data_IF_752508057903
#
_entry.id   IF_752508057903
#
_cell.length_a   1.000
_cell.length_b   1.000
_cell.length_c   1.000
_cell.angle_alpha   90.00
_cell.angle_beta   90.00
_cell.angle_gamma   90.00
#
_symmetry.space_group_name_H-M   'P 1'
#
loop_
_entity.id
_entity.type
_entity.pdbx_description
1 polymer ?
#
# COMPACT_ATOMS: atom_id res chain seq x y z
N UNK A 39 30.16 3.76 3.59
CA UNK A 39 30.01 5.07 4.21
C UNK A 39 28.77 5.13 5.10
N UNK A 40 27.64 4.70 4.55
CA UNK A 40 26.40 4.72 5.31
C UNK A 40 26.44 3.70 6.44
N UNK A 41 25.84 4.07 7.57
CA UNK A 41 25.86 3.26 8.76
C UNK A 41 24.55 2.49 8.91
N UNK A 42 24.61 1.41 9.67
CA UNK A 42 23.42 0.61 9.93
C UNK A 42 22.37 1.41 10.68
N UNK A 43 22.81 2.22 11.65
CA UNK A 43 21.87 3.04 12.40
C UNK A 43 21.14 4.01 11.48
N UNK A 44 21.83 4.54 10.47
CA UNK A 44 21.17 5.39 9.49
C UNK A 44 20.09 4.63 8.74
N UNK A 45 20.37 3.40 8.34
CA UNK A 45 19.39 2.60 7.62
C UNK A 45 18.17 2.32 8.49
N UNK A 46 18.39 1.97 9.76
CA UNK A 46 17.27 1.77 10.67
C UNK A 46 16.46 3.06 10.84
N UNK A 47 17.13 4.20 10.99
CA UNK A 47 16.43 5.45 11.14
C UNK A 47 15.56 5.76 9.94
N UNK A 48 16.10 5.57 8.74
CA UNK A 48 15.32 5.83 7.53
C UNK A 48 14.22 4.79 7.34
N UNK A 49 14.39 3.58 7.88
CA UNK A 49 13.36 2.56 7.76
C UNK A 49 12.20 2.82 8.70
N UNK A 50 12.46 3.41 9.87
CA UNK A 50 11.38 3.67 10.82
C UNK A 50 10.30 4.54 10.19
N UNK A 51 10.67 5.37 9.21
CA UNK A 51 9.70 6.22 8.57
C UNK A 51 8.75 5.51 7.62
N UNK A 52 8.88 4.21 7.44
CA UNK A 52 7.98 3.48 6.59
C UNK A 52 6.71 3.01 7.26
N UNK A 53 6.61 3.16 8.57
CA UNK A 53 5.40 2.81 9.30
C UNK A 53 4.22 3.71 8.98
N UNK A 54 4.31 5.03 9.19
CA UNK A 54 3.10 5.86 9.34
C UNK A 54 2.07 5.74 8.24
N UNK A 55 2.43 6.03 6.98
CA UNK A 55 1.45 5.97 5.91
C UNK A 55 0.89 4.56 5.75
N UNK A 56 1.77 3.57 5.62
CA UNK A 56 1.32 2.21 5.39
C UNK A 56 0.58 1.64 6.60
N UNK A 57 0.78 2.23 7.78
CA UNK A 57 0.06 1.85 8.98
C UNK A 57 -1.35 2.43 9.03
N UNK A 58 -1.47 3.75 8.91
CA UNK A 58 -2.79 4.36 8.96
C UNK A 58 -3.66 3.93 7.78
N UNK A 59 -3.08 3.80 6.59
CA UNK A 59 -3.87 3.38 5.45
C UNK A 59 -4.51 2.02 5.66
N UNK A 60 -3.73 1.06 6.18
CA UNK A 60 -4.28 -0.26 6.45
C UNK A 60 -5.25 -0.23 7.62
N UNK A 61 -4.98 0.55 8.65
CA UNK A 61 -5.90 0.61 9.78
C UNK A 61 -7.22 1.29 9.42
N UNK A 62 -7.22 2.13 8.39
CA UNK A 62 -8.43 2.86 8.01
C UNK A 62 -9.22 2.12 6.94
N UNK A 63 -8.56 1.73 5.85
CA UNK A 63 -9.26 1.16 4.70
C UNK A 63 -10.05 -0.09 5.03
N UNK A 64 -9.69 -0.78 6.10
CA UNK A 64 -10.41 -1.98 6.53
C UNK A 64 -11.55 -1.68 7.50
N UNK A 65 -11.67 -0.44 7.99
CA UNK A 65 -12.56 -0.17 9.11
C UNK A 65 -13.47 1.03 8.93
N UNK A 66 -13.16 1.97 8.04
CA UNK A 66 -14.10 3.07 7.85
C UNK A 66 -15.23 2.69 6.90
N UNK A 67 -15.82 1.52 7.12
CA UNK A 67 -17.09 1.14 6.50
C UNK A 67 -18.01 0.44 7.47
N UNK A 68 -17.49 -0.20 8.52
CA UNK A 68 -18.30 -0.70 9.61
C UNK A 68 -18.43 0.36 10.70
N UNK A 69 -17.51 1.31 10.77
CA UNK A 69 -17.66 2.45 11.67
C UNK A 69 -18.89 3.29 11.37
N UNK A 70 -19.11 3.61 10.10
CA UNK A 70 -20.17 4.54 9.75
C UNK A 70 -21.55 3.91 9.81
N UNK A 71 -21.64 2.62 10.10
CA UNK A 71 -22.92 1.92 10.10
C UNK A 71 -23.33 1.37 11.45
N UNK A 72 -22.47 1.43 12.47
CA UNK A 72 -22.82 0.88 13.78
C UNK A 72 -22.49 1.77 14.96
N UNK A 73 -21.59 2.74 14.83
CA UNK A 73 -21.28 3.67 15.90
C UNK A 73 -21.80 5.07 15.58
N UNK A 74 -21.32 5.67 14.50
CA UNK A 74 -21.93 6.89 13.97
C UNK A 74 -23.14 6.47 13.16
N UNK A 75 -24.33 6.66 13.73
CA UNK A 75 -25.54 6.21 13.06
C UNK A 75 -25.77 7.09 11.84
N UNK A 76 -25.34 6.59 10.69
CA UNK A 76 -25.45 7.32 9.42
C UNK A 76 -26.10 6.41 8.40
N UNK A 77 -26.91 6.99 7.52
CA UNK A 77 -27.58 6.21 6.50
C UNK A 77 -26.55 5.55 5.58
N UNK A 78 -26.86 4.37 5.04
CA UNK A 78 -25.87 3.66 4.20
C UNK A 78 -25.42 4.44 2.97
N UNK A 79 -26.30 5.18 2.31
CA UNK A 79 -25.93 5.91 1.10
C UNK A 79 -24.88 6.98 1.38
N UNK A 80 -25.04 7.80 2.43
CA UNK A 80 -23.94 8.70 2.80
C UNK A 80 -22.64 8.00 3.08
N UNK A 81 -22.66 6.83 3.71
CA UNK A 81 -21.41 6.10 3.96
C UNK A 81 -20.74 5.72 2.65
N UNK A 82 -21.53 5.23 1.69
CA UNK A 82 -20.97 4.87 0.40
C UNK A 82 -20.38 6.09 -0.30
N UNK A 83 -21.08 7.23 -0.23
CA UNK A 83 -20.57 8.42 -0.91
C UNK A 83 -19.30 8.92 -0.22
N UNK A 84 -19.22 8.81 1.11
CA UNK A 84 -17.98 9.15 1.81
C UNK A 84 -16.84 8.27 1.32
N UNK A 85 -17.08 6.97 1.22
CA UNK A 85 -16.03 6.07 0.76
C UNK A 85 -15.57 6.43 -0.64
N UNK A 86 -16.52 6.66 -1.55
CA UNK A 86 -16.17 6.96 -2.93
C UNK A 86 -15.35 8.25 -3.02
N UNK A 87 -15.82 9.31 -2.37
CA UNK A 87 -15.13 10.59 -2.44
C UNK A 87 -13.73 10.49 -1.81
N UNK A 88 -13.64 9.82 -0.66
CA UNK A 88 -12.35 9.70 0.00
C UNK A 88 -11.34 8.93 -0.83
N UNK A 89 -11.76 7.81 -1.42
CA UNK A 89 -10.85 7.04 -2.23
C UNK A 89 -10.46 7.79 -3.50
N UNK A 90 -11.38 8.60 -4.03
CA UNK A 90 -11.06 9.35 -5.25
C UNK A 90 -10.11 10.50 -4.99
N UNK A 91 -10.22 11.15 -3.83
CA UNK A 91 -9.49 12.40 -3.62
C UNK A 91 -7.98 12.18 -3.50
N UNK A 92 -7.55 11.06 -2.93
CA UNK A 92 -6.12 10.78 -2.83
C UNK A 92 -5.47 10.69 -4.20
N UNK A 93 -6.11 9.97 -5.12
CA UNK A 93 -5.56 9.80 -6.45
C UNK A 93 -5.42 11.12 -7.18
N UNK A 94 -6.31 12.07 -6.91
CA UNK A 94 -6.28 13.37 -7.55
C UNK A 94 -5.36 14.35 -6.84
N UNK A 95 -4.98 14.07 -5.59
CA UNK A 95 -3.99 14.90 -4.90
C UNK A 95 -2.55 14.48 -5.14
N UNK A 96 -2.27 13.18 -5.20
CA UNK A 96 -0.89 12.74 -5.28
C UNK A 96 -0.09 13.41 -6.40
N UNK A 97 -0.56 13.43 -7.67
CA UNK A 97 0.21 14.12 -8.70
C UNK A 97 0.38 15.61 -8.45
N UNK A 98 -0.63 16.25 -7.86
CA UNK A 98 -0.53 17.68 -7.58
C UNK A 98 0.56 17.97 -6.55
N UNK A 99 0.60 17.19 -5.48
CA UNK A 99 1.66 17.36 -4.49
C UNK A 99 3.01 17.08 -5.10
N UNK A 100 3.10 16.02 -5.92
CA UNK A 100 4.37 15.73 -6.57
C UNK A 100 4.84 16.86 -7.47
N UNK A 101 3.92 17.45 -8.22
CA UNK A 101 4.26 18.56 -9.08
C UNK A 101 4.69 19.79 -8.28
N UNK A 102 3.93 20.12 -7.24
CA UNK A 102 4.16 21.34 -6.49
C UNK A 102 5.31 21.22 -5.50
N UNK A 103 5.84 20.03 -5.26
CA UNK A 103 7.02 19.88 -4.43
C UNK A 103 8.31 20.08 -5.22
N UNK A 104 8.26 20.01 -6.55
CA UNK A 104 9.46 20.26 -7.34
C UNK A 104 9.81 21.75 -7.38
N UNK A 105 8.81 22.62 -7.44
CA UNK A 105 9.04 24.06 -7.46
C UNK A 105 9.13 24.62 -6.03
N UNK A 106 10.10 24.08 -5.29
CA UNK A 106 10.35 24.51 -3.92
C UNK A 106 11.82 24.89 -3.79
N UNK A 107 12.08 26.13 -3.39
CA UNK A 107 13.45 26.59 -3.24
C UNK A 107 14.10 25.97 -2.01
N UNK A 108 15.40 25.75 -2.08
CA UNK A 108 16.15 25.18 -0.97
C UNK A 108 16.15 26.17 0.19
N UNK A 109 15.58 25.78 1.31
CA UNK A 109 15.42 26.67 2.46
C UNK A 109 16.61 26.52 3.41
N UNK A 110 16.57 27.22 4.54
CA UNK A 110 17.66 27.17 5.49
C UNK A 110 17.80 25.81 6.17
N UNK A 111 16.76 24.97 6.09
CA UNK A 111 16.81 23.64 6.72
C UNK A 111 16.16 22.65 5.75
N UNK A 112 16.99 22.08 4.87
CA UNK A 112 16.54 21.05 3.96
C UNK A 112 15.66 21.53 2.82
N UNK A 113 15.67 20.80 1.71
CA UNK A 113 14.79 21.06 0.58
C UNK A 113 13.58 20.13 0.56
N UNK A 114 13.79 18.83 0.76
CA UNK A 114 12.72 17.86 0.86
C UNK A 114 12.21 17.70 2.29
N UNK A 115 13.13 17.48 3.23
CA UNK A 115 12.75 17.11 4.59
C UNK A 115 11.82 18.09 5.28
N UNK A 116 11.94 19.43 5.12
CA UNK A 116 11.03 20.32 5.87
C UNK A 116 9.55 20.05 5.63
N UNK A 117 9.17 19.61 4.42
CA UNK A 117 7.78 19.24 4.17
C UNK A 117 7.27 18.23 5.18
N UNK A 118 8.13 17.31 5.61
CA UNK A 118 7.74 16.37 6.67
C UNK A 118 7.45 17.10 7.96
N UNK A 119 8.36 17.98 8.41
CA UNK A 119 8.27 18.50 9.77
C UNK A 119 7.09 19.44 9.92
N UNK A 120 6.64 20.04 8.82
CA UNK A 120 5.47 20.91 8.85
C UNK A 120 4.20 20.18 8.46
N UNK A 121 4.20 18.85 8.51
CA UNK A 121 3.01 18.09 8.15
C UNK A 121 2.52 17.19 9.27
N UNK A 122 3.43 16.53 10.00
CA UNK A 122 3.00 15.63 11.06
C UNK A 122 2.23 16.33 12.17
N UNK A 123 2.67 17.47 12.72
CA UNK A 123 1.93 18.07 13.85
C UNK A 123 0.51 18.46 13.50
N UNK A 124 0.21 18.70 12.23
CA UNK A 124 -1.17 18.94 11.81
C UNK A 124 -1.89 17.65 11.46
N UNK A 125 -1.16 16.58 11.12
CA UNK A 125 -1.79 15.31 10.80
C UNK A 125 -2.48 14.68 12.00
N UNK A 126 -1.76 14.57 13.12
CA UNK A 126 -2.27 13.85 14.29
C UNK A 126 -3.69 14.29 14.61
N UNK A 127 -3.85 15.58 14.92
CA UNK A 127 -5.17 16.06 15.33
C UNK A 127 -6.21 15.72 14.28
N UNK A 128 -5.89 15.95 13.01
CA UNK A 128 -6.81 15.58 11.94
C UNK A 128 -7.23 14.13 12.07
N UNK A 129 -6.24 13.22 12.10
CA UNK A 129 -6.54 11.81 12.28
C UNK A 129 -7.36 11.60 13.54
N UNK A 130 -6.91 12.21 14.64
CA UNK A 130 -7.55 11.94 15.93
C UNK A 130 -8.98 12.48 15.96
N UNK A 131 -9.35 13.32 14.99
CA UNK A 131 -10.73 13.81 14.97
C UNK A 131 -11.65 12.83 14.24
N UNK A 132 -11.14 12.10 13.25
CA UNK A 132 -12.04 11.33 12.40
C UNK A 132 -12.64 10.14 13.14
N UNK A 133 -12.05 9.73 14.26
CA UNK A 133 -12.36 8.45 14.86
C UNK A 133 -13.36 8.54 16.01
N UNK A 134 -14.06 9.67 16.16
CA UNK A 134 -15.10 9.72 17.18
C UNK A 134 -16.20 10.67 16.71
N UNK A 135 -17.38 10.51 17.30
CA UNK A 135 -18.54 11.32 16.96
C UNK A 135 -18.82 12.27 18.13
N UNK A 136 -18.42 13.52 18.03
CA UNK A 136 -18.79 14.51 19.05
C UNK A 136 -19.99 15.34 18.62
N UNK A 137 -20.45 15.10 17.39
CA UNK A 137 -21.31 16.05 16.70
C UNK A 137 -22.73 15.92 17.24
N UNK A 138 -23.22 17.00 17.86
CA UNK A 138 -24.56 17.05 18.45
C UNK A 138 -25.29 18.27 17.91
N UNK A 139 -25.83 18.19 16.69
CA UNK A 139 -26.47 19.34 16.05
C UNK A 139 -27.95 19.51 16.42
N UNK A 140 -28.25 19.33 17.71
CA UNK A 140 -29.62 19.48 18.23
C UNK A 140 -30.59 18.54 17.50
N UNK A 141 -30.35 17.24 17.66
CA UNK A 141 -31.22 16.22 17.09
C UNK A 141 -30.54 15.28 16.11
N UNK A 142 -29.24 15.44 15.85
CA UNK A 142 -28.47 14.57 14.98
C UNK A 142 -29.08 14.52 13.57
N UNK A 143 -29.04 15.67 12.91
CA UNK A 143 -29.50 15.77 11.54
C UNK A 143 -28.43 15.21 10.61
N UNK A 144 -28.81 14.23 9.78
CA UNK A 144 -27.85 13.49 8.98
C UNK A 144 -27.12 14.42 8.02
N UNK A 145 -27.85 15.20 7.24
CA UNK A 145 -27.22 16.13 6.31
C UNK A 145 -26.37 17.16 7.05
N UNK A 146 -26.85 17.64 8.19
CA UNK A 146 -26.04 18.47 9.07
C UNK A 146 -24.96 17.68 9.80
N UNK A 147 -25.02 16.34 9.74
CA UNK A 147 -24.15 15.51 10.54
C UNK A 147 -22.89 14.98 9.86
N UNK A 148 -23.03 14.38 8.67
CA UNK A 148 -21.89 13.64 8.13
C UNK A 148 -20.77 14.55 7.63
N UNK A 149 -21.02 15.86 7.50
CA UNK A 149 -19.97 16.76 7.06
C UNK A 149 -18.80 16.81 8.02
N UNK A 150 -19.00 16.38 9.27
CA UNK A 150 -17.88 16.25 10.20
C UNK A 150 -16.93 15.15 9.79
N UNK A 151 -17.32 14.29 8.85
CA UNK A 151 -16.49 13.16 8.43
C UNK A 151 -15.81 13.37 7.09
N UNK A 152 -16.53 13.85 6.08
CA UNK A 152 -15.97 13.97 4.74
C UNK A 152 -14.77 14.91 4.73
N UNK A 153 -14.93 16.10 5.32
CA UNK A 153 -13.86 17.08 5.29
C UNK A 153 -12.64 16.59 6.05
N UNK A 154 -12.85 15.99 7.22
CA UNK A 154 -11.72 15.50 8.00
C UNK A 154 -11.00 14.37 7.28
N UNK A 155 -11.76 13.47 6.65
CA UNK A 155 -11.15 12.38 5.88
C UNK A 155 -10.31 12.94 4.75
N UNK A 156 -10.85 13.91 4.00
CA UNK A 156 -10.12 14.51 2.90
C UNK A 156 -8.86 15.20 3.40
N UNK A 157 -8.96 15.93 4.50
CA UNK A 157 -7.79 16.65 5.02
C UNK A 157 -6.72 15.67 5.46
N UNK A 158 -7.09 14.59 6.13
CA UNK A 158 -6.12 13.58 6.52
C UNK A 158 -5.47 12.96 5.29
N UNK A 159 -6.25 12.66 4.26
CA UNK A 159 -5.70 12.06 3.07
C UNK A 159 -4.68 12.99 2.41
N UNK A 160 -5.02 14.28 2.31
CA UNK A 160 -4.10 15.23 1.70
C UNK A 160 -2.84 15.40 2.54
N UNK A 161 -2.97 15.44 3.86
CA UNK A 161 -1.79 15.59 4.71
C UNK A 161 -0.88 14.38 4.62
N UNK A 162 -1.45 13.17 4.62
CA UNK A 162 -0.63 11.98 4.52
C UNK A 162 0.04 11.89 3.16
N UNK A 163 -0.66 12.33 2.11
CA UNK A 163 -0.02 12.45 0.80
C UNK A 163 1.15 13.42 0.86
N UNK A 164 0.96 14.56 1.52
CA UNK A 164 2.05 15.52 1.69
C UNK A 164 3.23 14.92 2.43
N UNK A 165 3.00 14.00 3.36
CA UNK A 165 4.09 13.33 4.05
C UNK A 165 4.75 12.22 3.24
N UNK A 166 4.00 11.52 2.39
CA UNK A 166 4.52 10.30 1.79
C UNK A 166 5.56 10.59 0.70
N UNK A 167 5.18 11.39 -0.30
CA UNK A 167 6.03 11.55 -1.48
C UNK A 167 7.45 12.01 -1.12
N UNK A 168 7.67 13.05 -0.32
CA UNK A 168 9.05 13.40 0.02
C UNK A 168 9.79 12.29 0.75
N UNK A 169 9.10 11.54 1.61
CA UNK A 169 9.75 10.45 2.31
C UNK A 169 10.20 9.37 1.34
N UNK A 170 9.36 9.05 0.36
CA UNK A 170 9.75 8.08 -0.66
C UNK A 170 10.72 8.64 -1.68
N UNK A 171 10.93 9.95 -1.69
CA UNK A 171 11.89 10.56 -2.59
C UNK A 171 13.25 10.74 -1.94
N UNK A 172 13.32 10.75 -0.61
CA UNK A 172 14.60 10.84 0.09
C UNK A 172 15.56 9.74 -0.31
N UNK A 173 15.10 8.69 -0.98
CA UNK A 173 15.93 7.53 -1.29
C UNK A 173 17.00 7.82 -2.34
N UNK A 174 17.03 9.02 -2.92
CA UNK A 174 18.07 9.36 -3.87
C UNK A 174 18.96 10.51 -3.43
N UNK A 175 18.69 11.12 -2.27
CA UNK A 175 19.50 12.22 -1.76
C UNK A 175 20.33 11.77 -0.56
N UNK A 176 20.77 10.51 -0.57
CA UNK A 176 21.60 9.96 0.49
C UNK A 176 22.90 9.48 -0.15
N UNK A 177 23.91 10.34 -0.18
CA UNK A 177 25.29 10.02 -0.53
C UNK A 177 25.48 9.69 -2.01
N UNK A 178 24.37 9.56 -2.76
CA UNK A 178 24.41 9.28 -4.19
C UNK A 178 25.32 8.09 -4.52
N UNK A 179 25.15 7.01 -3.78
CA UNK A 179 25.90 5.78 -4.02
C UNK A 179 24.96 4.75 -4.65
N UNK A 180 25.45 4.09 -5.70
CA UNK A 180 24.58 3.23 -6.50
C UNK A 180 23.98 2.10 -5.68
N UNK A 181 24.81 1.43 -4.88
CA UNK A 181 24.32 0.26 -4.14
C UNK A 181 23.49 0.67 -2.92
N UNK A 182 23.88 1.76 -2.26
CA UNK A 182 23.25 2.11 -1.00
C UNK A 182 21.80 2.55 -1.18
N UNK A 183 21.45 3.05 -2.37
CA UNK A 183 20.06 3.38 -2.64
C UNK A 183 19.19 2.13 -2.55
N UNK A 184 19.59 1.06 -3.24
CA UNK A 184 18.85 -0.19 -3.17
C UNK A 184 18.88 -0.75 -1.75
N UNK A 185 20.03 -0.63 -1.08
CA UNK A 185 20.14 -1.13 0.29
C UNK A 185 19.11 -0.46 1.20
N UNK A 186 18.98 0.87 1.09
CA UNK A 186 17.99 1.59 1.89
C UNK A 186 16.58 1.20 1.48
N UNK A 187 16.35 1.00 0.17
CA UNK A 187 15.01 0.65 -0.29
C UNK A 187 14.55 -0.67 0.32
N UNK A 188 15.48 -1.62 0.48
CA UNK A 188 15.10 -2.91 1.06
C UNK A 188 14.57 -2.75 2.47
N UNK A 189 15.30 -2.03 3.33
CA UNK A 189 14.84 -1.80 4.69
C UNK A 189 13.64 -0.88 4.74
N UNK A 190 13.39 -0.08 3.69
CA UNK A 190 12.17 0.71 3.66
C UNK A 190 10.95 -0.17 3.41
N UNK A 191 11.06 -1.11 2.47
CA UNK A 191 9.91 -1.93 2.14
C UNK A 191 9.74 -3.15 3.03
N UNK A 192 10.70 -3.47 3.89
CA UNK A 192 10.40 -4.41 4.96
C UNK A 192 9.43 -3.80 5.97
N UNK A 193 9.67 -2.54 6.34
CA UNK A 193 8.87 -1.88 7.35
C UNK A 193 7.44 -1.70 6.88
N UNK A 194 7.23 -1.46 5.60
CA UNK A 194 5.86 -1.29 5.10
C UNK A 194 5.04 -2.57 5.26
N UNK A 195 5.63 -3.71 4.94
CA UNK A 195 4.92 -4.97 5.11
C UNK A 195 4.63 -5.22 6.58
N UNK A 196 5.62 -4.99 7.44
CA UNK A 196 5.35 -5.15 8.87
C UNK A 196 4.29 -4.18 9.36
N UNK A 197 4.22 -2.99 8.78
CA UNK A 197 3.18 -2.04 9.15
C UNK A 197 1.81 -2.52 8.76
N UNK A 198 1.68 -3.05 7.54
CA UNK A 198 0.40 -3.58 7.11
C UNK A 198 -0.05 -4.72 8.02
N UNK A 199 0.90 -5.57 8.43
CA UNK A 199 0.55 -6.66 9.34
C UNK A 199 0.09 -6.11 10.69
N UNK A 200 0.87 -5.19 11.26
CA UNK A 200 0.63 -4.75 12.63
C UNK A 200 -0.62 -3.89 12.74
N UNK A 201 -0.92 -3.08 11.72
CA UNK A 201 -2.01 -2.14 11.84
C UNK A 201 -3.35 -2.81 12.07
N UNK A 202 -3.65 -3.85 11.29
CA UNK A 202 -4.90 -4.57 11.49
C UNK A 202 -4.91 -5.33 12.81
N UNK A 203 -3.77 -5.91 13.22
CA UNK A 203 -3.74 -6.70 14.44
C UNK A 203 -3.97 -5.84 15.68
N UNK A 204 -3.39 -4.63 15.71
CA UNK A 204 -3.60 -3.74 16.85
C UNK A 204 -5.08 -3.42 17.00
N UNK A 205 -5.71 -3.00 15.90
CA UNK A 205 -7.13 -2.66 15.94
C UNK A 205 -7.97 -3.87 16.32
N UNK A 206 -7.62 -5.05 15.80
CA UNK A 206 -8.38 -6.24 16.11
C UNK A 206 -8.32 -6.62 17.57
N UNK A 207 -7.13 -6.60 18.16
CA UNK A 207 -7.04 -6.93 19.58
C UNK A 207 -7.59 -5.82 20.46
N UNK A 208 -7.68 -4.58 19.96
CA UNK A 208 -8.32 -3.52 20.73
C UNK A 208 -9.83 -3.64 20.65
N UNK A 209 -10.37 -3.72 19.44
CA UNK A 209 -11.81 -3.86 19.23
C UNK A 209 -12.09 -5.19 18.58
N UNK A 210 -12.93 -6.01 19.21
CA UNK A 210 -13.16 -7.36 18.73
C UNK A 210 -13.89 -7.37 17.40
N UNK A 211 -13.61 -8.41 16.61
CA UNK A 211 -14.27 -8.57 15.32
C UNK A 211 -15.75 -8.89 15.50
N UNK A 212 -16.54 -8.58 14.48
CA UNK A 212 -17.96 -8.88 14.51
C UNK A 212 -18.18 -10.39 14.64
N UNK A 213 -19.23 -10.76 15.37
CA UNK A 213 -19.47 -12.17 15.65
C UNK A 213 -19.82 -12.94 14.38
N UNK A 214 -19.14 -14.06 14.17
CA UNK A 214 -19.45 -14.93 13.06
C UNK A 214 -20.81 -15.59 13.28
N UNK A 215 -21.54 -15.89 12.21
CA UNK A 215 -22.88 -16.46 12.35
C UNK A 215 -22.93 -17.99 12.41
N UNK A 216 -21.86 -18.68 12.05
CA UNK A 216 -21.87 -20.14 12.07
C UNK A 216 -20.52 -20.66 12.52
N UNK A 217 -20.53 -21.83 13.14
CA UNK A 217 -19.34 -22.46 13.69
C UNK A 217 -19.12 -23.81 13.00
N UNK A 218 -17.86 -24.16 12.78
CA UNK A 218 -17.50 -25.39 12.10
C UNK A 218 -17.06 -26.44 13.12
N UNK A 219 -17.70 -27.61 13.06
CA UNK A 219 -17.35 -28.70 13.96
C UNK A 219 -15.95 -29.23 13.63
N UNK A 220 -15.29 -29.79 14.65
CA UNK A 220 -13.94 -30.32 14.45
C UNK A 220 -13.93 -31.44 13.42
N UNK A 221 -14.90 -32.35 13.46
CA UNK A 221 -15.04 -33.34 12.41
C UNK A 221 -15.26 -32.67 11.05
N UNK A 222 -15.93 -31.52 11.06
CA UNK A 222 -16.23 -30.76 9.87
C UNK A 222 -17.71 -30.75 9.56
N UNK A 223 -18.37 -29.67 9.98
CA UNK A 223 -19.79 -29.46 9.75
C UNK A 223 -20.13 -28.06 10.25
N UNK A 224 -21.10 -27.44 9.59
CA UNK A 224 -21.48 -26.06 9.88
C UNK A 224 -22.76 -26.08 10.70
N UNK A 225 -22.75 -25.39 11.83
CA UNK A 225 -23.91 -25.28 12.71
C UNK A 225 -24.40 -23.85 12.67
N UNK A 226 -25.64 -23.65 12.21
CA UNK A 226 -26.19 -22.30 12.12
C UNK A 226 -26.47 -21.75 13.52
N UNK A 227 -26.57 -20.43 13.61
CA UNK A 227 -26.84 -19.78 14.88
C UNK A 227 -27.48 -18.42 14.63
N UNK A 228 -28.07 -17.86 15.67
CA UNK A 228 -28.71 -16.55 15.62
C UNK A 228 -28.45 -15.82 16.93
N UNK A 229 -27.84 -14.63 16.83
CA UNK A 229 -27.54 -13.86 18.04
C UNK A 229 -28.83 -13.34 18.66
N UNK A 230 -29.72 -12.77 17.86
CA UNK A 230 -31.00 -12.23 18.31
C UNK A 230 -30.80 -11.25 19.47
N UNK A 231 -29.96 -10.25 19.24
CA UNK A 231 -29.61 -9.26 20.25
C UNK A 231 -30.05 -7.88 19.77
N UNK A 232 -30.70 -7.13 20.67
CA UNK A 232 -31.05 -5.74 20.35
C UNK A 232 -29.80 -4.90 20.12
N UNK A 233 -28.78 -5.07 20.96
CA UNK A 233 -27.48 -4.42 20.81
C UNK A 233 -27.63 -2.91 20.68
N UNK A 234 -28.50 -2.33 21.51
CA UNK A 234 -28.75 -0.89 21.49
C UNK A 234 -28.57 -0.24 22.86
N UNK A 235 -27.92 -0.94 23.79
CA UNK A 235 -27.67 -0.37 25.11
C UNK A 235 -26.69 0.80 24.98
N UNK A 236 -27.02 1.91 25.65
CA UNK A 236 -26.17 3.10 25.55
C UNK A 236 -24.81 2.88 26.18
N UNK A 237 -24.73 2.02 27.21
CA UNK A 237 -23.46 1.77 27.86
C UNK A 237 -22.47 1.12 26.91
N UNK A 238 -22.93 0.12 26.14
CA UNK A 238 -22.05 -0.54 25.19
C UNK A 238 -21.57 0.44 24.12
N UNK A 239 -22.47 1.30 23.65
CA UNK A 239 -22.10 2.30 22.65
C UNK A 239 -21.04 3.25 23.17
N UNK A 240 -21.25 3.77 24.39
CA UNK A 240 -20.32 4.72 24.99
C UNK A 240 -18.99 4.03 25.28
N UNK A 241 -19.02 2.71 25.50
CA UNK A 241 -17.78 1.97 25.68
C UNK A 241 -17.04 1.81 24.36
N UNK A 242 -17.76 1.48 23.29
CA UNK A 242 -17.10 1.27 21.99
C UNK A 242 -16.48 2.56 21.48
N UNK A 243 -17.15 3.69 21.69
CA UNK A 243 -16.54 4.95 21.29
C UNK A 243 -15.21 5.18 21.99
N UNK A 244 -15.14 4.87 23.29
CA UNK A 244 -13.90 5.03 24.03
C UNK A 244 -12.82 4.08 23.51
N UNK A 245 -13.21 2.87 23.13
CA UNK A 245 -12.26 1.90 22.59
C UNK A 245 -11.66 2.42 21.29
N UNK A 246 -12.51 2.88 20.38
CA UNK A 246 -12.00 3.47 19.14
C UNK A 246 -11.11 4.67 19.41
N UNK A 247 -11.48 5.50 20.39
CA UNK A 247 -10.63 6.64 20.75
C UNK A 247 -9.26 6.17 21.19
N UNK A 248 -9.20 5.13 22.03
CA UNK A 248 -7.93 4.63 22.52
C UNK A 248 -7.07 4.09 21.38
N UNK A 249 -7.70 3.34 20.47
CA UNK A 249 -6.95 2.80 19.33
C UNK A 249 -6.38 3.92 18.47
N UNK A 250 -7.20 4.94 18.19
CA UNK A 250 -6.73 6.07 17.40
C UNK A 250 -5.59 6.79 18.10
N UNK A 251 -5.69 6.96 19.41
CA UNK A 251 -4.62 7.60 20.15
C UNK A 251 -3.32 6.80 20.09
N UNK A 252 -3.42 5.47 20.20
CA UNK A 252 -2.22 4.63 20.12
C UNK A 252 -1.57 4.79 18.74
N UNK A 253 -2.37 4.73 17.69
CA UNK A 253 -1.81 4.82 16.35
C UNK A 253 -1.21 6.21 16.11
N UNK A 254 -1.85 7.26 16.63
CA UNK A 254 -1.30 8.60 16.50
C UNK A 254 0.03 8.72 17.24
N UNK A 255 0.11 8.13 18.43
CA UNK A 255 1.35 8.19 19.19
C UNK A 255 2.49 7.50 18.46
N UNK A 256 2.23 6.31 17.91
CA UNK A 256 3.29 5.65 17.15
C UNK A 256 3.63 6.43 15.89
N UNK A 257 2.62 7.06 15.26
CA UNK A 257 2.87 7.94 14.11
C UNK A 257 3.87 9.02 14.47
N UNK A 258 3.61 9.76 15.55
CA UNK A 258 4.46 10.89 15.89
C UNK A 258 5.83 10.42 16.37
N UNK A 259 5.90 9.27 17.04
CA UNK A 259 7.19 8.75 17.45
C UNK A 259 8.05 8.40 16.24
N UNK A 260 7.46 7.72 15.25
CA UNK A 260 8.20 7.42 14.03
C UNK A 260 8.61 8.68 13.30
N UNK A 261 7.73 9.68 13.26
CA UNK A 261 8.06 10.94 12.61
C UNK A 261 9.27 11.60 13.27
N UNK A 262 9.27 11.69 14.60
CA UNK A 262 10.40 12.29 15.29
C UNK A 262 11.66 11.45 15.19
N UNK A 263 11.56 10.13 15.06
CA UNK A 263 12.75 9.34 14.77
C UNK A 263 13.31 9.70 13.40
N UNK A 264 12.42 9.84 12.40
CA UNK A 264 12.90 10.10 11.04
C UNK A 264 13.60 11.44 10.94
N UNK A 265 13.06 12.47 11.59
CA UNK A 265 13.59 13.82 11.44
C UNK A 265 15.01 13.95 11.95
N UNK A 266 15.44 13.08 12.86
CA UNK A 266 16.78 13.13 13.44
C UNK A 266 17.50 11.82 13.14
N UNK A 267 18.64 11.92 12.46
CA UNK A 267 19.42 10.74 12.16
C UNK A 267 19.84 10.62 10.71
N UNK A 268 18.95 11.02 9.80
CA UNK A 268 19.22 11.01 8.38
C UNK A 268 19.27 12.46 7.90
N UNK A 269 20.32 12.78 7.15
CA UNK A 269 20.57 14.14 6.69
C UNK A 269 20.39 14.19 5.18
N UNK A 270 19.55 15.13 4.72
CA UNK A 270 19.38 15.37 3.30
C UNK A 270 20.65 16.02 2.78
N UNK A 271 21.48 15.23 2.09
CA UNK A 271 22.78 15.71 1.63
C UNK A 271 22.61 16.92 0.72
N UNK A 272 23.46 17.93 0.94
CA UNK A 272 23.40 19.13 0.14
C UNK A 272 23.72 18.83 -1.32
N UNK A 273 22.92 19.41 -2.22
CA UNK A 273 23.16 19.27 -3.66
C UNK A 273 24.46 19.97 -4.01
N UNK A 274 25.50 19.19 -4.31
CA UNK A 274 26.82 19.74 -4.60
C UNK A 274 27.00 20.14 -6.05
N UNK A 275 25.99 19.95 -6.90
CA UNK A 275 26.09 20.33 -8.29
C UNK A 275 25.53 21.74 -8.51
N UNK A 276 25.83 22.30 -9.67
CA UNK A 276 25.36 23.63 -10.05
C UNK A 276 24.00 23.61 -10.71
N UNK A 277 23.19 22.57 -10.48
CA UNK A 277 21.90 22.46 -11.13
C UNK A 277 20.97 23.60 -10.69
N UNK A 278 20.34 24.24 -11.66
CA UNK A 278 19.43 25.35 -11.42
C UNK A 278 18.67 25.62 -12.73
N UNK A 279 17.84 26.65 -12.71
CA UNK A 279 17.06 27.03 -13.89
C UNK A 279 17.75 28.18 -14.62
N UNK A 280 17.98 27.98 -15.92
CA UNK A 280 18.58 29.00 -16.76
C UNK A 280 17.49 29.92 -17.32
N UNK A 281 17.85 30.76 -18.29
CA UNK A 281 16.86 31.60 -18.95
C UNK A 281 15.82 30.79 -19.71
N UNK A 282 16.13 29.52 -19.99
CA UNK A 282 15.20 28.58 -20.61
C UNK A 282 14.39 27.89 -19.51
N UNK A 283 13.77 26.76 -19.84
CA UNK A 283 13.00 25.95 -18.90
C UNK A 283 11.78 26.69 -18.35
N UNK A 284 10.73 26.87 -19.18
CA UNK A 284 9.49 27.47 -18.66
C UNK A 284 8.78 26.59 -17.64
N UNK A 285 7.60 27.03 -17.21
CA UNK A 285 6.95 26.48 -16.02
C UNK A 285 6.67 24.99 -16.16
N UNK A 286 6.16 24.55 -17.31
CA UNK A 286 5.95 23.14 -17.59
C UNK A 286 7.08 22.49 -18.38
N UNK A 287 8.29 23.05 -18.33
CA UNK A 287 9.39 22.44 -19.09
C UNK A 287 9.71 21.04 -18.59
N UNK A 288 9.75 20.84 -17.28
CA UNK A 288 10.08 19.54 -16.72
C UNK A 288 9.01 18.49 -16.93
N UNK A 289 7.78 18.79 -16.47
CA UNK A 289 6.72 17.78 -16.50
C UNK A 289 6.38 17.37 -17.92
N UNK A 290 6.48 18.31 -18.88
CA UNK A 290 6.22 17.97 -20.27
C UNK A 290 7.25 16.99 -20.81
N UNK A 291 8.38 16.84 -20.13
CA UNK A 291 9.45 15.95 -20.56
C UNK A 291 9.55 14.68 -19.73
N UNK A 292 9.14 14.72 -18.46
CA UNK A 292 9.21 13.52 -17.63
C UNK A 292 8.35 12.41 -18.21
N UNK A 293 7.15 12.75 -18.67
CA UNK A 293 6.34 11.77 -19.39
C UNK A 293 6.95 11.54 -20.76
N UNK A 294 6.72 10.34 -21.30
CA UNK A 294 7.29 10.00 -22.58
C UNK A 294 8.79 9.86 -22.58
N UNK A 295 9.39 9.61 -21.42
CA UNK A 295 10.84 9.48 -21.32
C UNK A 295 11.35 8.23 -22.03
N UNK A 296 10.48 7.24 -22.28
CA UNK A 296 10.92 6.00 -22.85
C UNK A 296 10.86 4.86 -21.85
N UNK A 297 12.03 4.48 -21.32
CA UNK A 297 12.08 3.35 -20.39
C UNK A 297 11.19 3.50 -19.17
N UNK A 298 10.93 4.73 -18.72
CA UNK A 298 10.14 4.94 -17.51
C UNK A 298 8.70 4.48 -17.73
N UNK A 299 8.06 4.94 -18.80
CA UNK A 299 6.70 4.51 -19.08
C UNK A 299 6.65 3.04 -19.47
N UNK A 300 7.76 2.48 -19.93
CA UNK A 300 7.79 1.06 -20.22
C UNK A 300 7.78 0.24 -18.94
N UNK A 301 8.55 0.69 -17.93
CA UNK A 301 8.53 0.04 -16.62
C UNK A 301 7.18 0.22 -15.93
N UNK A 302 6.54 1.36 -16.14
CA UNK A 302 5.27 1.64 -15.49
C UNK A 302 4.24 0.58 -15.81
N UNK A 303 4.16 0.16 -17.08
CA UNK A 303 3.14 -0.81 -17.47
C UNK A 303 3.34 -2.15 -16.77
N UNK A 304 4.60 -2.61 -16.71
CA UNK A 304 4.87 -3.86 -16.00
C UNK A 304 4.54 -3.77 -14.52
N UNK A 305 4.94 -2.66 -13.88
CA UNK A 305 4.59 -2.46 -12.49
C UNK A 305 3.08 -2.49 -12.30
N UNK A 306 2.35 -1.81 -13.19
CA UNK A 306 0.90 -1.73 -13.06
C UNK A 306 0.27 -3.11 -13.14
N UNK A 307 0.65 -3.89 -14.15
CA UNK A 307 0.05 -5.20 -14.32
C UNK A 307 0.39 -6.14 -13.17
N UNK A 308 1.66 -6.20 -12.78
CA UNK A 308 2.03 -7.10 -11.69
C UNK A 308 1.33 -6.70 -10.40
N UNK A 309 1.30 -5.40 -10.10
CA UNK A 309 0.65 -4.94 -8.87
C UNK A 309 -0.84 -5.24 -8.89
N UNK A 310 -1.50 -5.05 -10.03
CA UNK A 310 -2.92 -5.39 -10.14
C UNK A 310 -3.16 -6.87 -9.86
N UNK A 311 -2.34 -7.73 -10.47
CA UNK A 311 -2.53 -9.16 -10.28
C UNK A 311 -2.39 -9.53 -8.82
N UNK A 312 -1.35 -9.01 -8.15
CA UNK A 312 -1.13 -9.45 -6.77
C UNK A 312 -2.12 -8.80 -5.81
N UNK A 313 -2.61 -7.60 -6.12
CA UNK A 313 -3.71 -7.05 -5.34
C UNK A 313 -4.93 -7.94 -5.42
N UNK A 314 -5.27 -8.40 -6.62
CA UNK A 314 -6.36 -9.37 -6.76
C UNK A 314 -6.10 -10.58 -5.88
N UNK A 315 -4.89 -11.15 -5.97
CA UNK A 315 -4.57 -12.39 -5.27
C UNK A 315 -4.78 -12.23 -3.77
N UNK A 316 -4.17 -11.22 -3.17
CA UNK A 316 -4.31 -11.07 -1.73
C UNK A 316 -5.75 -10.71 -1.34
N UNK A 317 -6.31 -9.67 -1.98
CA UNK A 317 -7.61 -9.17 -1.57
C UNK A 317 -8.71 -10.20 -1.67
N UNK A 318 -8.60 -11.17 -2.57
CA UNK A 318 -9.65 -12.16 -2.67
C UNK A 318 -9.28 -13.53 -2.14
N UNK A 319 -7.98 -13.84 -2.04
CA UNK A 319 -7.56 -14.99 -1.26
C UNK A 319 -7.86 -14.80 0.20
N UNK A 320 -8.16 -13.56 0.61
CA UNK A 320 -8.67 -13.31 1.96
C UNK A 320 -9.84 -14.24 2.29
N UNK A 321 -10.78 -14.40 1.35
CA UNK A 321 -11.94 -15.23 1.60
C UNK A 321 -12.10 -16.37 0.59
N UNK A 322 -11.15 -16.58 -0.32
CA UNK A 322 -11.22 -17.71 -1.23
C UNK A 322 -11.32 -19.02 -0.48
N UNK A 323 -10.41 -19.25 0.46
CA UNK A 323 -10.45 -20.46 1.26
C UNK A 323 -11.37 -20.31 2.45
N UNK A 324 -12.59 -19.83 2.19
CA UNK A 324 -13.62 -19.75 3.23
C UNK A 324 -14.94 -20.25 2.69
N UNK A 325 -15.18 -20.09 1.39
CA UNK A 325 -16.44 -20.50 0.77
C UNK A 325 -16.27 -21.63 -0.21
N UNK A 326 -15.46 -21.45 -1.25
CA UNK A 326 -15.25 -22.52 -2.22
C UNK A 326 -14.47 -23.68 -1.63
N UNK A 327 -13.89 -23.50 -0.45
CA UNK A 327 -13.29 -24.57 0.32
C UNK A 327 -13.95 -24.62 1.69
N UNK A 328 -13.49 -25.57 2.50
CA UNK A 328 -13.81 -25.63 3.91
C UNK A 328 -12.95 -24.61 4.63
N UNK A 329 -12.75 -24.81 5.94
CA UNK A 329 -11.71 -24.13 6.73
C UNK A 329 -12.18 -22.76 7.21
N UNK A 330 -13.51 -22.64 7.39
CA UNK A 330 -14.12 -21.38 7.78
C UNK A 330 -13.69 -20.89 9.16
N UNK A 331 -12.91 -21.68 9.90
CA UNK A 331 -12.56 -21.34 11.26
C UNK A 331 -11.15 -20.78 11.42
N UNK A 332 -10.32 -20.83 10.38
CA UNK A 332 -8.92 -20.46 10.54
C UNK A 332 -8.37 -19.55 9.45
N UNK A 333 -9.20 -19.12 8.50
CA UNK A 333 -8.71 -18.22 7.44
C UNK A 333 -8.09 -16.96 8.02
N UNK A 334 -8.59 -16.47 9.15
CA UNK A 334 -8.03 -15.28 9.77
C UNK A 334 -6.57 -15.48 10.18
N UNK A 335 -6.14 -16.72 10.34
CA UNK A 335 -4.73 -17.02 10.57
C UNK A 335 -3.97 -17.34 9.30
N UNK A 336 -4.64 -17.94 8.31
CA UNK A 336 -3.98 -18.23 7.04
C UNK A 336 -3.58 -16.95 6.31
N UNK A 337 -4.44 -15.93 6.33
CA UNK A 337 -4.08 -14.65 5.73
C UNK A 337 -2.92 -14.01 6.48
N UNK A 338 -2.92 -14.11 7.81
CA UNK A 338 -1.78 -13.59 8.56
C UNK A 338 -0.50 -14.31 8.17
N UNK A 339 -0.59 -15.61 7.93
CA UNK A 339 0.58 -16.37 7.50
C UNK A 339 1.08 -15.88 6.15
N UNK A 340 0.17 -15.74 5.17
CA UNK A 340 0.60 -15.34 3.83
C UNK A 340 1.20 -13.93 3.86
N UNK A 341 0.61 -13.05 4.67
CA UNK A 341 1.12 -11.68 4.73
C UNK A 341 2.45 -11.58 5.47
N UNK A 342 2.62 -12.36 6.55
CA UNK A 342 3.85 -12.31 7.33
C UNK A 342 5.01 -12.99 6.62
N UNK A 343 4.72 -14.03 5.83
CA UNK A 343 5.78 -14.70 5.09
C UNK A 343 6.48 -13.77 4.11
N UNK A 344 5.79 -12.72 3.66
CA UNK A 344 6.42 -11.77 2.75
C UNK A 344 7.51 -10.95 3.43
N UNK A 345 7.44 -10.80 4.76
CA UNK A 345 8.44 -10.02 5.46
C UNK A 345 9.80 -10.69 5.45
N UNK A 346 9.89 -11.89 6.00
CA UNK A 346 11.17 -12.55 6.19
C UNK A 346 11.77 -13.04 4.90
N UNK A 347 11.19 -12.68 3.76
CA UNK A 347 11.77 -12.99 2.46
C UNK A 347 12.33 -11.78 1.74
N UNK A 348 11.91 -10.56 2.11
CA UNK A 348 12.51 -9.37 1.51
C UNK A 348 14.03 -9.35 1.66
N UNK A 349 14.60 -9.60 2.85
CA UNK A 349 16.07 -9.62 2.94
C UNK A 349 16.71 -10.66 2.03
N UNK A 350 16.21 -11.90 2.04
CA UNK A 350 16.85 -12.93 1.21
C UNK A 350 16.59 -12.65 -0.27
N UNK A 351 15.40 -12.16 -0.61
CA UNK A 351 15.10 -11.93 -2.01
C UNK A 351 15.79 -10.67 -2.52
N UNK A 352 16.35 -9.85 -1.63
CA UNK A 352 17.19 -8.75 -2.07
C UNK A 352 18.65 -9.14 -2.10
N UNK A 353 19.07 -10.02 -1.19
CA UNK A 353 20.38 -10.63 -1.31
C UNK A 353 20.51 -11.39 -2.62
N UNK A 354 19.41 -12.00 -3.08
CA UNK A 354 19.43 -12.69 -4.36
C UNK A 354 19.62 -11.73 -5.53
N UNK A 355 19.21 -10.48 -5.40
CA UNK A 355 19.41 -9.53 -6.48
C UNK A 355 20.72 -8.77 -6.34
N UNK A 356 21.33 -8.75 -5.16
CA UNK A 356 22.68 -8.23 -5.05
C UNK A 356 23.66 -9.05 -5.88
N UNK A 357 23.35 -10.31 -6.15
CA UNK A 357 24.15 -11.16 -7.02
C UNK A 357 23.34 -11.46 -8.26
N UNK A 358 23.88 -11.11 -9.43
CA UNK A 358 23.28 -11.39 -10.73
C UNK A 358 21.78 -11.10 -10.76
N UNK A 359 21.36 -10.07 -10.03
CA UNK A 359 19.95 -9.72 -9.95
C UNK A 359 19.60 -8.48 -10.74
N UNK A 360 18.61 -7.72 -10.25
CA UNK A 360 18.26 -6.41 -10.83
C UNK A 360 17.84 -6.56 -12.29
N UNK A 361 16.63 -7.09 -12.46
CA UNK A 361 15.94 -7.41 -13.72
C UNK A 361 16.36 -8.78 -14.24
N UNK A 362 17.29 -9.47 -13.57
CA UNK A 362 17.50 -10.88 -13.81
C UNK A 362 16.90 -11.72 -12.69
N UNK A 363 16.03 -11.12 -11.88
CA UNK A 363 15.38 -11.82 -10.78
C UNK A 363 13.86 -11.73 -10.79
N UNK A 364 13.26 -10.76 -11.48
CA UNK A 364 11.81 -10.67 -11.53
C UNK A 364 11.22 -11.92 -12.16
N UNK A 365 11.85 -12.41 -13.23
CA UNK A 365 11.37 -13.62 -13.90
C UNK A 365 11.25 -14.76 -12.91
N UNK A 366 12.28 -14.99 -12.11
CA UNK A 366 12.29 -16.11 -11.18
C UNK A 366 11.19 -15.96 -10.15
N UNK A 367 11.02 -14.75 -9.61
CA UNK A 367 10.00 -14.55 -8.58
C UNK A 367 8.59 -14.79 -9.08
N UNK A 368 8.26 -14.20 -10.23
CA UNK A 368 6.89 -14.34 -10.71
C UNK A 368 6.66 -15.76 -11.24
N UNK A 369 7.69 -16.38 -11.81
CA UNK A 369 7.59 -17.79 -12.16
C UNK A 369 7.32 -18.65 -10.95
N UNK A 370 8.02 -18.41 -9.84
CA UNK A 370 7.74 -19.13 -8.60
C UNK A 370 6.35 -18.83 -8.07
N UNK A 371 5.78 -17.68 -8.42
CA UNK A 371 4.37 -17.45 -8.13
C UNK A 371 3.48 -18.43 -8.90
N UNK A 372 3.76 -18.59 -10.20
CA UNK A 372 2.93 -19.37 -11.11
C UNK A 372 2.48 -20.75 -10.61
N UNK A 373 3.40 -21.67 -10.29
CA UNK A 373 3.01 -23.10 -10.30
C UNK A 373 2.12 -23.49 -9.14
N UNK A 374 2.37 -22.98 -7.94
CA UNK A 374 1.53 -23.37 -6.81
C UNK A 374 0.15 -22.71 -6.90
N UNK A 375 0.07 -21.52 -7.48
CA UNK A 375 -1.24 -20.94 -7.77
C UNK A 375 -2.02 -21.80 -8.75
N UNK A 376 -1.37 -22.28 -9.81
CA UNK A 376 -2.09 -23.15 -10.73
C UNK A 376 -2.36 -24.51 -10.09
N UNK A 377 -1.58 -24.89 -9.08
CA UNK A 377 -1.79 -26.16 -8.40
C UNK A 377 -3.04 -26.13 -7.52
N UNK A 378 -3.13 -25.12 -6.64
CA UNK A 378 -4.17 -25.12 -5.62
C UNK A 378 -5.58 -25.12 -6.22
N UNK A 379 -5.73 -24.73 -7.48
CA UNK A 379 -7.03 -24.83 -8.13
C UNK A 379 -7.48 -26.27 -8.25
N UNK A 380 -6.54 -27.21 -8.24
CA UNK A 380 -6.82 -28.64 -8.21
C UNK A 380 -6.27 -29.22 -6.91
N UNK A 381 -6.40 -30.53 -6.75
CA UNK A 381 -5.86 -31.25 -5.59
C UNK A 381 -6.41 -30.65 -4.29
N UNK A 382 -7.73 -30.78 -4.15
CA UNK A 382 -8.51 -30.04 -3.19
C UNK A 382 -8.39 -30.60 -1.76
N UNK A 383 -8.60 -29.72 -0.79
CA UNK A 383 -9.02 -30.06 0.56
C UNK A 383 -8.00 -30.97 1.26
N UNK A 384 -6.84 -30.38 1.55
CA UNK A 384 -5.78 -31.15 2.20
C UNK A 384 -5.22 -30.56 3.49
N UNK A 385 -5.44 -29.28 3.78
CA UNK A 385 -4.99 -28.64 5.02
C UNK A 385 -3.47 -28.52 5.11
N UNK A 386 -2.75 -29.12 4.18
CA UNK A 386 -1.29 -29.08 4.20
C UNK A 386 -0.73 -28.38 2.97
N UNK A 387 -1.31 -28.63 1.80
CA UNK A 387 -0.92 -27.89 0.61
C UNK A 387 -1.35 -26.44 0.69
N UNK A 388 -2.42 -26.15 1.43
CA UNK A 388 -2.92 -24.80 1.55
C UNK A 388 -1.97 -23.88 2.31
N UNK A 389 -1.12 -24.42 3.17
CA UNK A 389 -0.15 -23.57 3.86
C UNK A 389 1.12 -23.37 3.04
N UNK A 390 1.60 -24.43 2.39
CA UNK A 390 2.79 -24.25 1.55
C UNK A 390 2.48 -23.33 0.38
N UNK A 391 1.29 -23.44 -0.21
CA UNK A 391 0.95 -22.52 -1.29
C UNK A 391 0.84 -21.10 -0.77
N UNK A 392 0.35 -20.92 0.45
CA UNK A 392 0.26 -19.59 1.03
C UNK A 392 1.64 -18.99 1.24
N UNK A 393 2.57 -19.78 1.77
CA UNK A 393 3.93 -19.28 2.02
C UNK A 393 4.62 -18.97 0.69
N UNK A 394 4.39 -19.79 -0.32
CA UNK A 394 4.96 -19.52 -1.64
C UNK A 394 4.38 -18.24 -2.22
N UNK A 395 3.06 -18.05 -2.08
CA UNK A 395 2.45 -16.82 -2.55
C UNK A 395 3.02 -15.61 -1.83
N UNK A 396 3.36 -15.76 -0.55
CA UNK A 396 4.02 -14.67 0.16
C UNK A 396 5.40 -14.38 -0.41
N UNK A 397 6.18 -15.43 -0.67
CA UNK A 397 7.50 -15.26 -1.27
C UNK A 397 7.39 -14.59 -2.62
N UNK A 398 6.31 -14.83 -3.35
CA UNK A 398 6.05 -14.13 -4.60
C UNK A 398 5.62 -12.69 -4.41
N UNK A 399 4.80 -12.42 -3.39
CA UNK A 399 4.39 -11.05 -3.08
C UNK A 399 5.62 -10.20 -2.79
N UNK A 400 6.61 -10.78 -2.12
CA UNK A 400 7.83 -10.05 -1.83
C UNK A 400 8.49 -9.51 -3.10
N UNK A 401 8.56 -10.32 -4.14
CA UNK A 401 9.21 -9.89 -5.37
C UNK A 401 8.49 -8.69 -5.98
N UNK A 402 7.16 -8.75 -6.06
CA UNK A 402 6.40 -7.67 -6.66
C UNK A 402 6.34 -6.44 -5.78
N UNK A 403 6.56 -6.57 -4.48
CA UNK A 403 6.67 -5.41 -3.61
C UNK A 403 8.06 -4.78 -3.64
N UNK A 404 9.10 -5.53 -3.95
CA UNK A 404 10.46 -5.03 -3.87
C UNK A 404 11.05 -4.61 -5.21
N UNK A 405 11.03 -5.51 -6.21
CA UNK A 405 11.79 -5.25 -7.43
C UNK A 405 11.35 -3.99 -8.16
N UNK A 406 10.07 -3.77 -8.45
CA UNK A 406 9.70 -2.59 -9.26
C UNK A 406 9.98 -1.27 -8.59
N UNK A 407 10.34 -1.25 -7.31
CA UNK A 407 10.74 -0.03 -6.64
C UNK A 407 12.25 0.16 -6.57
N UNK A 408 13.01 -0.93 -6.55
CA UNK A 408 14.46 -0.86 -6.53
C UNK A 408 15.06 -0.69 -7.92
N UNK A 409 14.24 -0.65 -8.96
CA UNK A 409 14.73 -0.53 -10.32
C UNK A 409 14.65 0.90 -10.83
N UNK A 410 13.71 1.68 -10.35
CA UNK A 410 13.47 3.05 -10.81
C UNK A 410 14.69 3.97 -10.68
N UNK A 411 15.47 3.90 -9.60
CA UNK A 411 16.66 4.77 -9.52
C UNK A 411 17.61 4.65 -10.69
N UNK A 412 17.77 3.45 -11.27
CA UNK A 412 18.58 3.34 -12.47
C UNK A 412 17.98 4.13 -13.63
N UNK A 413 16.64 4.12 -13.74
CA UNK A 413 15.98 4.94 -14.75
C UNK A 413 16.24 6.43 -14.48
N UNK A 414 16.27 6.81 -13.20
CA UNK A 414 16.57 8.21 -12.87
C UNK A 414 17.99 8.56 -13.28
N UNK A 415 18.94 7.65 -13.07
CA UNK A 415 20.30 7.88 -13.54
C UNK A 415 20.33 8.03 -15.05
N UNK A 416 19.61 7.17 -15.76
CA UNK A 416 19.53 7.28 -17.22
C UNK A 416 19.00 8.64 -17.64
N UNK A 417 17.94 9.11 -16.97
CA UNK A 417 17.36 10.40 -17.31
C UNK A 417 18.35 11.54 -17.09
N UNK A 418 19.04 11.53 -15.94
CA UNK A 418 20.02 12.58 -15.68
C UNK A 418 21.16 12.55 -16.69
N UNK A 419 21.70 11.36 -16.99
CA UNK A 419 22.88 11.28 -17.83
C UNK A 419 22.55 11.55 -19.29
N UNK A 420 21.44 11.01 -19.79
CA UNK A 420 21.10 11.14 -21.19
C UNK A 420 20.46 12.50 -21.51
N UNK A 421 20.47 13.42 -20.55
CA UNK A 421 19.93 14.76 -20.73
C UNK A 421 20.91 15.77 -20.14
N UNK A 422 20.80 17.04 -20.55
CA UNK A 422 21.67 18.07 -19.96
C UNK A 422 21.29 18.39 -18.53
N UNK A 423 21.87 19.45 -17.98
CA UNK A 423 21.73 19.80 -16.57
C UNK A 423 20.35 19.49 -16.00
N UNK A 424 19.29 19.99 -16.65
CA UNK A 424 17.91 19.60 -16.32
C UNK A 424 17.63 19.77 -14.84
N UNK A 425 17.42 21.02 -14.37
CA UNK A 425 17.53 21.36 -12.94
C UNK A 425 17.06 20.30 -11.94
N UNK A 426 16.01 19.56 -12.27
CA UNK A 426 15.60 18.47 -11.41
C UNK A 426 14.12 18.20 -11.34
N UNK A 427 13.74 16.94 -11.51
CA UNK A 427 12.35 16.52 -11.48
C UNK A 427 12.18 15.20 -10.73
N UNK A 428 13.07 14.93 -9.78
CA UNK A 428 13.02 13.65 -9.06
C UNK A 428 11.67 13.36 -8.42
N UNK A 429 11.04 14.27 -7.68
CA UNK A 429 9.79 13.90 -6.99
C UNK A 429 8.58 13.83 -7.92
N UNK A 430 8.80 13.81 -9.22
CA UNK A 430 7.70 13.62 -10.16
C UNK A 430 7.47 12.14 -10.46
N UNK A 431 8.56 11.42 -10.70
CA UNK A 431 8.48 9.99 -10.97
C UNK A 431 7.78 9.27 -9.82
N UNK A 432 8.19 9.58 -8.59
CA UNK A 432 7.61 8.93 -7.42
C UNK A 432 6.14 9.27 -7.26
N UNK A 433 5.75 10.51 -7.54
CA UNK A 433 4.34 10.88 -7.42
C UNK A 433 3.50 10.11 -8.41
N UNK A 434 3.91 10.08 -9.68
CA UNK A 434 3.16 9.31 -10.66
C UNK A 434 3.16 7.82 -10.30
N UNK A 435 4.23 7.34 -9.69
CA UNK A 435 4.33 5.93 -9.35
C UNK A 435 3.33 5.57 -8.27
N UNK A 436 3.24 6.41 -7.23
CA UNK A 436 2.26 6.19 -6.18
C UNK A 436 0.85 6.32 -6.73
N UNK A 437 0.64 7.25 -7.66
CA UNK A 437 -0.69 7.43 -8.23
C UNK A 437 -1.13 6.18 -8.98
N UNK A 438 -0.24 5.60 -9.78
CA UNK A 438 -0.56 4.33 -10.44
C UNK A 438 -0.73 3.18 -9.45
N UNK A 439 0.02 3.20 -8.35
CA UNK A 439 -0.18 2.18 -7.32
C UNK A 439 -1.60 2.24 -6.76
N UNK A 440 -2.04 3.47 -6.48
CA UNK A 440 -3.41 3.71 -5.95
C UNK A 440 -4.42 3.26 -7.02
N UNK A 441 -4.14 3.55 -8.29
CA UNK A 441 -5.03 3.16 -9.37
C UNK A 441 -5.19 1.65 -9.42
N UNK A 442 -4.08 0.91 -9.35
CA UNK A 442 -4.16 -0.55 -9.40
C UNK A 442 -4.92 -1.09 -8.19
N UNK A 443 -4.55 -0.62 -6.99
CA UNK A 443 -5.19 -1.15 -5.79
C UNK A 443 -6.61 -0.68 -5.63
N UNK A 444 -7.09 0.30 -6.39
CA UNK A 444 -8.46 0.73 -6.30
C UNK A 444 -9.31 0.20 -7.43
N UNK A 445 -8.67 -0.27 -8.51
CA UNK A 445 -9.40 -0.98 -9.55
C UNK A 445 -9.49 -2.48 -9.26
N UNK A 446 -8.56 -3.01 -8.47
CA UNK A 446 -8.67 -4.41 -8.05
C UNK A 446 -9.98 -4.65 -7.29
N UNK A 447 -10.23 -3.83 -6.27
CA UNK A 447 -11.45 -3.98 -5.48
C UNK A 447 -12.69 -3.77 -6.34
N UNK A 448 -12.64 -2.80 -7.24
CA UNK A 448 -13.80 -2.56 -8.10
C UNK A 448 -14.12 -3.75 -8.98
N UNK A 449 -13.10 -4.31 -9.63
CA UNK A 449 -13.33 -5.47 -10.49
C UNK A 449 -13.83 -6.65 -9.66
N UNK A 450 -13.23 -6.87 -8.50
CA UNK A 450 -13.68 -7.98 -7.66
C UNK A 450 -15.15 -7.82 -7.28
N UNK A 451 -15.52 -6.64 -6.78
CA UNK A 451 -16.89 -6.43 -6.34
C UNK A 451 -17.88 -6.56 -7.49
N UNK A 452 -17.55 -5.98 -8.65
CA UNK A 452 -18.45 -6.08 -9.79
C UNK A 452 -18.61 -7.53 -10.23
N UNK A 453 -17.50 -8.26 -10.35
CA UNK A 453 -17.59 -9.65 -10.80
C UNK A 453 -18.35 -10.52 -9.83
N UNK A 454 -18.12 -10.37 -8.52
CA UNK A 454 -18.88 -11.16 -7.56
C UNK A 454 -20.35 -10.78 -7.58
N UNK A 455 -20.66 -9.49 -7.66
CA UNK A 455 -22.05 -9.05 -7.66
C UNK A 455 -22.77 -9.44 -8.95
N UNK A 456 -22.05 -9.83 -9.99
CA UNK A 456 -22.72 -10.34 -11.17
C UNK A 456 -23.17 -11.78 -10.98
N UNK A 457 -22.70 -12.43 -9.92
CA UNK A 457 -23.25 -13.69 -9.45
C UNK A 457 -24.05 -13.43 -8.18
N UNK A 458 -24.94 -14.37 -7.85
CA UNK A 458 -25.87 -14.13 -6.75
C UNK A 458 -25.16 -14.20 -5.40
N UNK A 459 -24.26 -13.25 -5.15
CA UNK A 459 -23.43 -13.28 -3.94
C UNK A 459 -24.29 -12.88 -2.74
N UNK A 460 -24.93 -13.89 -2.16
CA UNK A 460 -25.74 -13.68 -0.96
C UNK A 460 -24.88 -13.10 0.15
N UNK A 461 -25.45 -12.16 0.90
CA UNK A 461 -24.63 -11.24 1.70
C UNK A 461 -24.54 -11.66 3.16
N UNK A 462 -25.62 -12.22 3.73
CA UNK A 462 -25.71 -12.45 5.18
C UNK A 462 -26.09 -13.90 5.48
N UNK A 463 -25.50 -14.84 4.77
CA UNK A 463 -25.77 -16.25 5.00
C UNK A 463 -24.49 -17.06 5.07
N UNK A 464 -24.63 -18.26 5.64
CA UNK A 464 -23.55 -19.24 5.63
C UNK A 464 -23.78 -20.22 4.49
N UNK A 465 -23.74 -19.69 3.28
CA UNK A 465 -24.08 -20.48 2.10
C UNK A 465 -23.26 -19.98 0.92
N UNK A 466 -23.46 -20.61 -0.22
CA UNK A 466 -22.77 -20.25 -1.45
C UNK A 466 -23.56 -20.74 -2.65
N UNK A 467 -23.91 -19.86 -3.57
CA UNK A 467 -24.50 -20.32 -4.83
C UNK A 467 -23.49 -21.09 -5.68
N UNK A 468 -23.92 -21.56 -6.85
CA UNK A 468 -23.09 -22.47 -7.63
C UNK A 468 -21.92 -21.74 -8.28
N UNK A 469 -22.15 -20.58 -8.87
CA UNK A 469 -21.11 -19.88 -9.61
C UNK A 469 -20.11 -19.16 -8.71
N UNK A 470 -20.57 -18.63 -7.57
CA UNK A 470 -19.68 -17.79 -6.76
C UNK A 470 -18.45 -18.57 -6.32
N UNK A 471 -18.62 -19.82 -5.89
CA UNK A 471 -17.48 -20.64 -5.51
C UNK A 471 -16.62 -21.02 -6.71
N UNK A 472 -17.10 -20.79 -7.93
CA UNK A 472 -16.32 -21.03 -9.13
C UNK A 472 -15.67 -19.75 -9.65
N UNK A 473 -16.43 -18.66 -9.74
CA UNK A 473 -15.84 -17.40 -10.15
C UNK A 473 -14.78 -16.93 -9.17
N UNK A 474 -14.95 -17.26 -7.88
CA UNK A 474 -13.96 -16.85 -6.90
C UNK A 474 -12.63 -17.57 -7.12
N UNK A 475 -12.68 -18.88 -7.33
CA UNK A 475 -11.46 -19.63 -7.65
C UNK A 475 -10.86 -19.15 -8.96
N UNK A 476 -11.70 -18.89 -9.96
CA UNK A 476 -11.21 -18.39 -11.24
C UNK A 476 -10.43 -17.09 -11.05
N UNK A 477 -11.01 -16.16 -10.30
CA UNK A 477 -10.41 -14.85 -10.11
C UNK A 477 -9.20 -14.89 -9.18
N UNK A 478 -9.08 -15.89 -8.31
CA UNK A 478 -7.89 -16.02 -7.48
C UNK A 478 -6.77 -16.69 -8.26
N UNK A 479 -7.10 -17.57 -9.20
CA UNK A 479 -6.09 -18.42 -9.82
C UNK A 479 -5.74 -18.07 -11.25
N UNK A 480 -6.71 -18.05 -12.17
CA UNK A 480 -6.38 -18.00 -13.59
C UNK A 480 -6.09 -16.59 -14.08
N UNK A 481 -6.93 -15.62 -13.73
CA UNK A 481 -6.67 -14.24 -14.14
C UNK A 481 -5.33 -13.72 -13.66
N UNK A 482 -4.89 -13.96 -12.42
CA UNK A 482 -3.52 -13.59 -12.06
C UNK A 482 -2.48 -14.19 -12.97
N UNK A 483 -2.69 -15.43 -13.43
CA UNK A 483 -1.74 -16.05 -14.35
C UNK A 483 -1.70 -15.27 -15.66
N UNK A 484 -2.86 -14.88 -16.18
CA UNK A 484 -2.89 -14.14 -17.44
C UNK A 484 -2.16 -12.81 -17.30
N UNK A 485 -2.46 -12.06 -16.23
CA UNK A 485 -1.79 -10.79 -16.04
C UNK A 485 -0.29 -10.98 -15.85
N UNK A 486 0.12 -12.00 -15.09
CA UNK A 486 1.53 -12.28 -14.89
C UNK A 486 2.23 -12.54 -16.22
N UNK A 487 1.68 -13.44 -17.04
CA UNK A 487 2.33 -13.77 -18.30
C UNK A 487 2.38 -12.57 -19.23
N UNK A 488 1.29 -11.79 -19.28
CA UNK A 488 1.29 -10.63 -20.17
C UNK A 488 2.32 -9.60 -19.72
N UNK A 489 2.41 -9.35 -18.41
CA UNK A 489 3.41 -8.44 -17.91
C UNK A 489 4.82 -8.92 -18.16
N UNK A 490 5.07 -10.22 -17.95
CA UNK A 490 6.38 -10.79 -18.24
C UNK A 490 6.74 -10.58 -19.70
N UNK A 491 5.78 -10.80 -20.60
CA UNK A 491 6.03 -10.52 -22.02
C UNK A 491 6.34 -9.06 -22.24
N UNK A 492 5.68 -8.16 -21.51
CA UNK A 492 5.88 -6.73 -21.73
C UNK A 492 7.09 -6.18 -20.97
N UNK A 493 7.62 -6.91 -20.01
CA UNK A 493 8.60 -6.35 -19.07
C UNK A 493 9.99 -6.46 -19.69
N UNK A 494 10.23 -5.64 -20.71
CA UNK A 494 11.46 -5.61 -21.50
C UNK A 494 12.16 -4.26 -21.37
N UNK A 495 12.32 -3.80 -20.12
CA UNK A 495 12.90 -2.50 -19.86
C UNK A 495 14.31 -2.41 -20.44
N UNK A 496 14.68 -1.22 -20.90
CA UNK A 496 15.94 -1.04 -21.61
C UNK A 496 17.17 -1.34 -20.75
N UNK A 497 17.31 -0.82 -19.53
CA UNK A 497 18.60 -0.94 -18.82
C UNK A 497 18.96 -2.35 -18.36
N UNK A 498 19.53 -3.16 -19.26
CA UNK A 498 20.14 -4.41 -18.83
C UNK A 498 21.38 -4.08 -17.99
N UNK A 499 21.88 -5.10 -17.27
CA UNK A 499 23.00 -4.93 -16.34
C UNK A 499 24.15 -4.13 -16.96
N UNK A 500 24.43 -4.34 -18.24
CA UNK A 500 25.47 -3.57 -18.90
C UNK A 500 25.19 -2.07 -18.87
N UNK A 501 23.92 -1.67 -19.07
CA UNK A 501 23.59 -0.25 -19.09
C UNK A 501 23.92 0.42 -17.76
N UNK A 502 23.54 -0.22 -16.65
CA UNK A 502 23.84 0.38 -15.35
C UNK A 502 25.32 0.33 -15.04
N UNK A 503 25.98 -0.79 -15.39
CA UNK A 503 27.40 -0.90 -15.11
C UNK A 503 28.22 0.08 -15.93
N UNK A 504 27.68 0.58 -17.04
CA UNK A 504 28.33 1.68 -17.76
C UNK A 504 27.95 3.04 -17.20
N UNK A 505 26.65 3.30 -16.99
CA UNK A 505 26.21 4.60 -16.51
C UNK A 505 26.71 4.92 -15.11
N UNK A 506 27.19 3.92 -14.36
CA UNK A 506 27.79 4.20 -13.07
C UNK A 506 28.98 5.14 -13.20
N UNK A 507 29.84 4.92 -14.20
CA UNK A 507 31.06 5.71 -14.33
C UNK A 507 30.77 7.13 -14.79
N UNK A 508 29.90 7.31 -15.79
CA UNK A 508 29.59 8.64 -16.26
C UNK A 508 28.83 9.49 -15.24
N UNK A 509 28.31 8.88 -14.18
CA UNK A 509 27.48 9.59 -13.21
C UNK A 509 28.29 10.20 -12.08
N UNK A 510 29.57 10.51 -12.32
CA UNK A 510 30.42 11.10 -11.29
C UNK A 510 30.55 12.61 -11.44
N UNK A 511 31.02 13.06 -12.60
CA UNK A 511 31.24 14.49 -12.82
C UNK A 511 31.18 14.83 -14.30
#
# INVERSE_FOLDING_TARGET
MAKGEGAESGSAAGLLPTSILQASERPVQVKKEPKKKQQLSICNKLCYAVGGAPYQLTGCALGFFLHIYLLDVAKVEPLPASIILFVGRAWDAFTDPLVGFCISKSSWTRLGRLMPWIIFSTPLAIIAYFLIWFVPDFPSGTESSHGFLWYLLFYCLFETLVTCFHVPYSALTMFISTEQSERDSATAYRMTVEVLGTVIGTAIQGQIVGQAKAPCLQDQNGSVVVSEVANRTQSTASLKDTQNAYLLAAGIIASIYVLCAFILILGVREQRELYESQQAESMPFFQGLRLVMGHGPYVKLIAGFLFTSLAFMLVEGNFALFCTYTLDFRNEFQNLLLAIMLSATFTIPIWQWFLTRFGKKTAVYIGISSAVPFLILVALMERNLIVTYVVAVAAGVSVAAAFLLPWSMLPDVIDDFHLKHPHSPGTEPIFFSFYVFFTKFASGVSLGVSTLSLDFANYQRQGCSQPEQVKFTLKMLVTMAPIILILLGLLLFKLYPIDEEKRRQNKKALQALREEASSSGCSDTDSTELASIL
#
